data_IF_097317458249
#
_entry.id   IF_097317458249
#
_cell.length_a   1.000
_cell.length_b   1.000
_cell.length_c   1.000
_cell.angle_alpha   90.00
_cell.angle_beta   90.00
_cell.angle_gamma   90.00
#
_symmetry.space_group_name_H-M   'P 1'
#
loop_
_entity.id
_entity.type
_entity.pdbx_description
1 polymer ?
2 polymer ?
3 water ?
#
# COMPACT_ATOMS: atom_id res chain seq x y z
N UNK A 1 4.45 -27.71 3.77
CA UNK A 1 3.27 -28.04 3.00
C UNK A 1 2.79 -26.89 2.14
N UNK A 2 3.70 -26.34 1.35
CA UNK A 2 3.37 -25.19 0.49
C UNK A 2 3.85 -25.42 -0.94
N UNK A 3 3.33 -24.61 -1.86
CA UNK A 3 3.62 -24.76 -3.28
C UNK A 3 4.89 -24.00 -3.69
N UNK A 4 5.61 -24.54 -4.69
CA UNK A 4 6.78 -23.89 -5.29
C UNK A 4 6.47 -22.50 -5.84
N UNK A 5 7.33 -21.53 -5.54
CA UNK A 5 7.19 -20.19 -6.08
C UNK A 5 7.86 -20.10 -7.45
N UNK A 6 7.08 -20.25 -8.51
CA UNK A 6 7.63 -20.29 -9.86
C UNK A 6 7.64 -18.92 -10.53
N UNK A 7 7.56 -17.87 -9.71
CA UNK A 7 7.60 -16.51 -10.23
C UNK A 7 8.92 -16.25 -10.95
N UNK A 8 8.86 -15.45 -12.01
CA UNK A 8 10.05 -15.14 -12.78
C UNK A 8 10.66 -13.80 -12.37
N UNK A 9 11.93 -13.81 -12.00
CA UNK A 9 12.65 -12.58 -11.72
C UNK A 9 13.40 -12.15 -12.97
N UNK A 10 13.09 -10.95 -13.46
CA UNK A 10 13.65 -10.49 -14.72
C UNK A 10 14.79 -9.51 -14.51
N UNK A 11 15.91 -9.78 -15.19
CA UNK A 11 17.07 -8.91 -15.11
C UNK A 11 17.14 -8.00 -16.34
N UNK A 12 17.16 -6.70 -16.09
CA UNK A 12 17.10 -5.73 -17.18
C UNK A 12 18.43 -5.01 -17.35
N UNK A 13 18.81 -4.76 -18.60
CA UNK A 13 20.07 -4.08 -18.89
C UNK A 13 19.92 -2.57 -18.74
N UNK A 14 21.03 -1.90 -18.45
CA UNK A 14 21.04 -0.45 -18.27
C UNK A 14 20.61 0.28 -19.54
N UNK A 15 21.02 -0.26 -20.68
CA UNK A 15 20.73 0.36 -21.97
C UNK A 15 19.25 0.27 -22.34
N UNK A 16 18.52 -0.57 -21.62
CA UNK A 16 17.16 -0.94 -22.02
C UNK A 16 16.08 0.01 -21.52
N UNK A 17 16.42 0.95 -20.65
CA UNK A 17 15.46 1.97 -20.27
C UNK A 17 16.06 3.38 -20.15
N UNK A 18 15.20 4.38 -20.29
CA UNK A 18 15.61 5.79 -20.32
C UNK A 18 15.15 6.52 -19.06
N UNK A 19 16.07 6.98 -18.22
CA UNK A 19 15.71 7.83 -17.10
C UNK A 19 15.37 9.23 -17.61
N UNK A 20 14.21 9.74 -17.22
CA UNK A 20 13.71 11.00 -17.78
C UNK A 20 13.51 12.10 -16.73
N UNK A 21 13.28 11.70 -15.48
CA UNK A 21 13.07 12.68 -14.42
C UNK A 21 13.38 12.15 -13.03
N UNK A 22 13.31 13.05 -12.04
CA UNK A 22 13.50 12.69 -10.64
C UNK A 22 12.21 12.94 -9.86
N UNK A 23 11.80 11.96 -9.07
CA UNK A 23 10.56 12.07 -8.29
C UNK A 23 10.84 12.38 -6.84
N UNK A 24 11.64 11.53 -6.20
CA UNK A 24 12.03 11.71 -4.82
C UNK A 24 13.46 11.30 -4.61
N UNK A 25 14.11 11.89 -3.60
CA UNK A 25 15.50 11.60 -3.32
C UNK A 25 15.72 11.26 -1.86
N UNK A 26 16.73 10.44 -1.59
CA UNK A 26 17.09 10.07 -0.24
C UNK A 26 18.51 9.56 -0.16
N UNK A 27 19.03 9.45 1.06
CA UNK A 27 20.38 8.96 1.28
C UNK A 27 20.51 7.52 0.80
N UNK A 28 19.45 6.75 1.01
CA UNK A 28 19.36 5.38 0.51
C UNK A 28 19.52 5.35 -1.00
N UNK A 29 18.96 6.37 -1.65
CA UNK A 29 18.94 6.44 -3.10
C UNK A 29 17.81 7.33 -3.56
N UNK A 30 17.63 7.44 -4.86
CA UNK A 30 16.62 8.32 -5.43
C UNK A 30 15.67 7.56 -6.35
N UNK A 31 14.48 8.10 -6.56
CA UNK A 31 13.52 7.49 -7.47
C UNK A 31 13.47 8.24 -8.79
N UNK A 32 13.61 7.50 -9.89
CA UNK A 32 13.56 8.10 -11.22
C UNK A 32 12.23 7.78 -11.90
N UNK A 33 11.85 8.64 -12.85
CA UNK A 33 10.77 8.32 -13.76
C UNK A 33 11.36 8.13 -15.14
N UNK A 34 10.94 7.08 -15.82
CA UNK A 34 11.49 6.78 -17.12
C UNK A 34 10.69 5.79 -17.94
N UNK A 35 11.21 5.45 -19.11
CA UNK A 35 10.55 4.53 -20.01
C UNK A 35 11.35 3.25 -20.18
N UNK A 36 10.65 2.13 -20.12
CA UNK A 36 11.26 0.80 -20.19
C UNK A 36 11.05 0.20 -21.57
N UNK A 37 12.13 0.14 -22.35
CA UNK A 37 12.05 -0.34 -23.73
C UNK A 37 12.81 -1.64 -23.93
N UNK A 38 12.14 -2.78 -23.69
CA UNK A 38 12.73 -4.06 -24.09
C UNK A 38 12.80 -4.12 -25.60
N UNK A 39 13.95 -3.85 -26.18
CA UNK A 39 14.03 -3.68 -27.62
C UNK A 39 13.92 -5.00 -28.37
N UNK A 40 13.35 -4.91 -29.57
CA UNK A 40 12.94 -6.10 -30.31
C UNK A 40 11.45 -6.26 -30.13
N UNK A 41 10.87 -5.47 -29.23
CA UNK A 41 9.45 -5.53 -28.91
C UNK A 41 8.69 -4.31 -29.38
N UNK A 42 9.41 -3.23 -29.64
CA UNK A 42 8.83 -1.98 -30.13
C UNK A 42 7.76 -1.45 -29.15
N UNK A 43 8.07 -1.50 -27.86
CA UNK A 43 7.18 -0.95 -26.85
C UNK A 43 7.94 -0.10 -25.83
N UNK A 44 7.32 1.00 -25.41
CA UNK A 44 7.83 1.81 -24.32
C UNK A 44 6.89 1.69 -23.13
N UNK A 45 7.44 1.39 -21.96
CA UNK A 45 6.62 1.24 -20.77
C UNK A 45 7.03 2.22 -19.67
N UNK A 46 6.10 3.09 -19.26
CA UNK A 46 6.33 4.05 -18.17
C UNK A 46 6.62 3.34 -16.86
N UNK A 47 7.81 3.56 -16.31
CA UNK A 47 8.20 2.89 -15.07
C UNK A 47 8.72 3.84 -14.01
N UNK A 48 8.69 3.39 -12.77
CA UNK A 48 9.33 4.08 -11.67
C UNK A 48 10.60 3.33 -11.30
N UNK A 49 11.74 3.96 -11.50
CA UNK A 49 13.02 3.35 -11.20
C UNK A 49 13.58 3.87 -9.88
N UNK A 50 13.92 2.95 -8.99
CA UNK A 50 14.50 3.33 -7.71
C UNK A 50 16.00 3.06 -7.73
N UNK A 51 16.77 4.04 -8.19
CA UNK A 51 18.21 3.86 -8.28
C UNK A 51 18.91 4.09 -6.95
N UNK A 52 19.54 3.02 -6.50
CA UNK A 52 20.37 2.97 -5.31
C UNK A 52 21.44 4.08 -5.32
N UNK A 53 21.77 4.61 -4.15
CA UNK A 53 22.93 5.47 -4.01
C UNK A 53 24.15 4.59 -3.69
N UNK A 54 25.10 4.51 -4.61
CA UNK A 54 26.21 3.55 -4.54
C UNK A 54 26.96 3.54 -3.20
N UNK A 55 26.72 4.54 -2.37
CA UNK A 55 27.22 4.52 -1.01
C UNK A 55 26.33 3.63 -0.14
N UNK A 56 26.45 2.31 -0.30
CA UNK A 56 25.63 1.40 0.50
C UNK A 56 26.30 0.14 1.02
N UNK A 57 26.00 -0.11 2.29
CA UNK A 57 26.22 -1.39 2.93
C UNK A 57 25.60 -2.55 2.16
N UNK A 58 26.23 -3.73 2.25
CA UNK A 58 25.70 -4.97 1.67
C UNK A 58 24.34 -5.25 2.27
N UNK A 59 24.23 -5.00 3.56
CA UNK A 59 22.97 -5.16 4.24
C UNK A 59 21.84 -4.34 3.57
N UNK A 60 22.15 -3.16 3.02
CA UNK A 60 21.11 -2.33 2.43
C UNK A 60 20.57 -2.91 1.13
N UNK A 61 21.48 -3.40 0.31
CA UNK A 61 21.15 -4.05 -0.95
C UNK A 61 20.19 -5.22 -0.77
N UNK A 62 20.40 -5.97 0.31
CA UNK A 62 19.59 -7.14 0.59
C UNK A 62 18.12 -6.76 0.88
N UNK A 63 17.88 -5.84 1.80
CA UNK A 63 16.52 -5.46 2.19
C UNK A 63 15.62 -5.16 0.99
N UNK A 64 16.19 -4.51 -0.01
CA UNK A 64 15.50 -4.22 -1.26
C UNK A 64 15.25 -5.51 -2.06
N UNK A 65 16.25 -6.39 -2.10
CA UNK A 65 16.12 -7.65 -2.83
C UNK A 65 15.01 -8.53 -2.28
N UNK A 66 14.81 -8.52 -0.96
CA UNK A 66 13.74 -9.30 -0.36
C UNK A 66 12.37 -8.70 -0.69
N UNK A 67 12.30 -7.38 -0.79
CA UNK A 67 11.09 -6.74 -1.27
C UNK A 67 10.89 -7.10 -2.72
N UNK A 68 11.98 -7.10 -3.47
CA UNK A 68 11.98 -7.50 -4.87
C UNK A 68 11.52 -8.94 -5.01
N UNK A 69 11.92 -9.78 -4.06
CA UNK A 69 11.47 -11.16 -4.01
C UNK A 69 9.96 -11.22 -3.83
N UNK A 70 9.44 -10.40 -2.92
CA UNK A 70 8.02 -10.38 -2.61
C UNK A 70 7.20 -9.83 -3.78
N UNK A 71 7.67 -8.74 -4.37
CA UNK A 71 6.96 -8.07 -5.46
C UNK A 71 6.88 -8.91 -6.73
N UNK A 72 7.86 -9.78 -6.93
CA UNK A 72 7.93 -10.58 -8.14
C UNK A 72 6.98 -11.76 -8.08
N UNK A 73 6.54 -12.11 -6.87
CA UNK A 73 5.71 -13.30 -6.68
C UNK A 73 4.24 -12.95 -6.47
N UNK A 74 3.85 -11.72 -6.80
CA UNK A 74 2.47 -11.31 -6.70
C UNK A 74 1.91 -10.88 -8.05
N UNK A 75 0.67 -11.28 -8.33
CA UNK A 75 0.02 -10.93 -9.59
C UNK A 75 -1.45 -10.56 -9.32
N UNK A 76 -1.67 -9.32 -8.89
CA UNK A 76 -3.01 -8.83 -8.67
C UNK A 76 -3.18 -7.44 -9.27
N UNK A 77 -4.36 -7.16 -9.85
CA UNK A 77 -4.69 -5.84 -10.39
C UNK A 77 -4.59 -4.73 -9.36
N UNK A 78 -4.60 -5.07 -8.08
CA UNK A 78 -4.57 -4.07 -7.02
C UNK A 78 -3.33 -4.21 -6.14
N UNK A 79 -2.33 -4.91 -6.65
CA UNK A 79 -1.04 -4.98 -6.00
C UNK A 79 0.03 -4.49 -6.98
N UNK A 80 0.87 -3.57 -6.53
CA UNK A 80 1.92 -3.01 -7.37
C UNK A 80 2.85 -4.11 -7.88
N UNK A 81 3.13 -4.10 -9.17
CA UNK A 81 3.96 -5.13 -9.77
C UNK A 81 5.39 -4.68 -10.03
N UNK A 82 6.32 -5.60 -9.85
CA UNK A 82 7.72 -5.40 -10.17
C UNK A 82 8.01 -5.82 -11.60
N UNK A 83 8.59 -4.92 -12.39
CA UNK A 83 8.91 -5.25 -13.78
C UNK A 83 10.20 -6.04 -13.85
N UNK A 84 11.17 -5.61 -13.04
CA UNK A 84 12.46 -6.27 -12.99
C UNK A 84 13.44 -5.48 -12.15
N UNK A 85 14.68 -5.93 -12.15
CA UNK A 85 15.74 -5.25 -11.40
C UNK A 85 16.96 -5.09 -12.30
N UNK A 86 17.78 -4.08 -12.01
CA UNK A 86 19.00 -3.88 -12.78
C UNK A 86 20.22 -3.98 -11.88
N UNK A 87 21.09 -4.93 -12.21
CA UNK A 87 22.31 -5.11 -11.44
C UNK A 87 23.42 -4.22 -11.97
N UNK A 88 23.23 -2.91 -11.84
CA UNK A 88 24.30 -1.95 -12.15
C UNK A 88 25.26 -2.00 -10.95
N UNK A 89 26.29 -1.15 -10.95
CA UNK A 89 27.17 -1.16 -9.80
C UNK A 89 26.34 -0.88 -8.54
N UNK A 90 25.04 -0.69 -8.78
CA UNK A 90 23.99 -0.39 -7.82
C UNK A 90 22.63 -1.00 -8.15
N UNK A 91 22.12 -1.94 -7.37
CA UNK A 91 20.85 -2.58 -7.70
C UNK A 91 19.66 -1.62 -7.63
N UNK A 92 19.02 -1.39 -8.78
CA UNK A 92 17.83 -0.54 -8.85
C UNK A 92 16.60 -1.35 -9.24
N UNK A 93 15.48 -1.05 -8.58
CA UNK A 93 14.23 -1.76 -8.83
C UNK A 93 13.35 -1.03 -9.83
N UNK A 94 12.86 -1.76 -10.82
CA UNK A 94 11.99 -1.18 -11.84
C UNK A 94 10.57 -1.66 -11.64
N UNK A 95 9.67 -0.72 -11.34
CA UNK A 95 8.28 -1.04 -11.11
C UNK A 95 7.38 -0.19 -12.01
N UNK A 96 6.11 -0.56 -12.09
CA UNK A 96 5.13 0.19 -12.86
C UNK A 96 5.00 1.62 -12.32
N UNK A 97 4.83 2.58 -13.22
CA UNK A 97 4.73 3.98 -12.81
C UNK A 97 3.31 4.36 -12.42
N UNK A 98 3.19 4.94 -11.22
CA UNK A 98 1.93 5.46 -10.73
C UNK A 98 1.96 6.99 -10.78
N UNK A 99 1.47 7.58 -11.88
CA UNK A 99 1.58 9.02 -12.15
C UNK A 99 1.04 9.91 -11.05
N UNK A 100 -0.07 9.52 -10.44
CA UNK A 100 -0.71 10.33 -9.40
C UNK A 100 -0.09 10.07 -8.04
N UNK A 101 0.84 9.11 -8.00
CA UNK A 101 1.63 8.85 -6.81
C UNK A 101 0.85 8.40 -5.59
N UNK A 102 1.22 8.96 -4.44
CA UNK A 102 0.67 8.59 -3.15
C UNK A 102 -0.82 8.92 -3.03
N UNK A 103 -1.59 7.97 -2.51
CA UNK A 103 -3.02 8.18 -2.29
C UNK A 103 -3.24 9.18 -1.17
N UNK A 104 -2.38 9.12 -0.15
CA UNK A 104 -2.44 10.04 0.97
C UNK A 104 -2.17 11.47 0.50
N UNK A 105 -1.19 11.63 -0.37
CA UNK A 105 -0.90 12.93 -0.96
C UNK A 105 -2.05 13.37 -1.87
N UNK A 106 -2.67 12.39 -2.53
CA UNK A 106 -3.71 12.67 -3.50
C UNK A 106 -4.98 13.22 -2.86
N UNK A 107 -5.42 12.59 -1.77
CA UNK A 107 -6.64 13.01 -1.11
C UNK A 107 -6.51 14.41 -0.53
N UNK A 108 -5.29 14.75 -0.10
CA UNK A 108 -5.03 16.04 0.53
C UNK A 108 -5.01 17.20 -0.47
N UNK A 109 -4.55 16.94 -1.69
CA UNK A 109 -4.49 17.99 -2.69
C UNK A 109 -5.79 18.06 -3.49
N UNK A 110 -6.64 17.05 -3.32
CA UNK A 110 -7.92 17.03 -4.01
C UNK A 110 -9.12 16.89 -3.07
N UNK A 111 -8.94 17.28 -1.80
CA UNK A 111 -10.03 17.27 -0.80
C UNK A 111 -11.30 17.87 -1.37
N UNK A 112 -11.13 18.90 -2.19
CA UNK A 112 -12.23 19.63 -2.78
C UNK A 112 -13.03 18.82 -3.79
N UNK A 113 -12.37 17.90 -4.48
CA UNK A 113 -13.01 17.21 -5.60
C UNK A 113 -13.07 15.69 -5.51
N UNK A 114 -13.09 15.15 -4.30
CA UNK A 114 -13.23 13.71 -4.13
C UNK A 114 -14.62 13.33 -3.65
N UNK A 115 -15.29 12.47 -4.40
CA UNK A 115 -16.64 12.06 -4.08
C UNK A 115 -16.70 10.71 -3.40
N UNK A 116 -17.87 10.37 -2.86
CA UNK A 116 -18.09 9.13 -2.15
C UNK A 116 -17.83 7.91 -3.02
N UNK A 117 -18.17 8.02 -4.30
CA UNK A 117 -17.96 6.92 -5.24
C UNK A 117 -16.50 6.52 -5.29
N UNK A 118 -15.61 7.51 -5.29
CA UNK A 118 -14.18 7.27 -5.34
C UNK A 118 -13.66 6.68 -4.04
N UNK A 119 -14.04 7.29 -2.92
CA UNK A 119 -13.58 6.85 -1.60
C UNK A 119 -13.98 5.41 -1.32
N UNK A 120 -15.23 5.08 -1.61
CA UNK A 120 -15.74 3.73 -1.39
C UNK A 120 -15.09 2.72 -2.36
N UNK A 121 -14.88 3.15 -3.60
CA UNK A 121 -14.23 2.31 -4.59
C UNK A 121 -12.82 1.91 -4.18
N UNK A 122 -12.10 2.86 -3.60
CA UNK A 122 -10.74 2.62 -3.14
C UNK A 122 -10.73 1.59 -2.01
N UNK A 123 -11.66 1.73 -1.08
CA UNK A 123 -11.79 0.80 0.03
C UNK A 123 -11.97 -0.63 -0.47
N UNK A 124 -12.78 -0.78 -1.51
CA UNK A 124 -13.00 -2.09 -2.12
C UNK A 124 -11.72 -2.63 -2.75
N UNK A 125 -11.02 -1.77 -3.49
CA UNK A 125 -9.82 -2.17 -4.22
C UNK A 125 -8.69 -2.56 -3.27
N UNK A 126 -8.56 -1.85 -2.17
CA UNK A 126 -7.54 -2.17 -1.18
C UNK A 126 -7.86 -3.48 -0.48
N UNK A 127 -9.14 -3.67 -0.14
CA UNK A 127 -9.60 -4.92 0.45
C UNK A 127 -9.37 -6.08 -0.52
N UNK A 128 -9.59 -5.81 -1.80
CA UNK A 128 -9.34 -6.80 -2.85
C UNK A 128 -7.86 -7.12 -2.93
N UNK A 129 -7.03 -6.09 -2.91
CA UNK A 129 -5.59 -6.26 -2.97
C UNK A 129 -5.04 -6.99 -1.76
N UNK A 130 -5.56 -6.64 -0.58
CA UNK A 130 -5.13 -7.27 0.66
C UNK A 130 -5.58 -8.73 0.73
N UNK A 131 -6.74 -9.02 0.15
CA UNK A 131 -7.27 -10.39 0.16
C UNK A 131 -6.39 -11.33 -0.64
N UNK A 132 -5.88 -10.84 -1.77
CA UNK A 132 -4.94 -11.59 -2.58
C UNK A 132 -3.71 -11.96 -1.75
N UNK A 133 -3.22 -10.97 -1.00
CA UNK A 133 -2.07 -11.16 -0.12
C UNK A 133 -2.35 -12.23 0.93
N UNK A 134 -3.59 -12.32 1.39
CA UNK A 134 -3.95 -13.37 2.34
C UNK A 134 -3.99 -14.73 1.66
N UNK A 135 -4.48 -14.76 0.42
CA UNK A 135 -4.54 -16.01 -0.34
C UNK A 135 -3.15 -16.57 -0.62
N UNK A 136 -2.16 -15.67 -0.73
CA UNK A 136 -0.76 -16.02 -0.90
C UNK A 136 -0.04 -16.01 0.45
N UNK A 137 -0.85 -16.03 1.50
CA UNK A 137 -0.40 -16.24 2.89
C UNK A 137 0.59 -15.18 3.39
N UNK A 138 0.49 -13.98 2.84
CA UNK A 138 1.45 -12.92 3.12
C UNK A 138 0.88 -11.85 4.05
N UNK A 139 1.77 -11.23 4.83
CA UNK A 139 1.38 -10.16 5.75
C UNK A 139 2.15 -8.89 5.43
N UNK A 140 1.42 -7.83 5.07
CA UNK A 140 2.04 -6.59 4.64
C UNK A 140 2.81 -5.90 5.76
N UNK A 141 2.24 -5.93 6.97
CA UNK A 141 2.86 -5.38 8.18
C UNK A 141 3.13 -3.88 8.12
N UNK A 142 2.64 -3.21 7.07
CA UNK A 142 2.77 -1.77 6.96
C UNK A 142 1.71 -1.23 6.01
N UNK A 143 0.46 -1.58 6.25
CA UNK A 143 -0.64 -1.06 5.47
C UNK A 143 -0.99 0.35 5.93
N UNK A 144 -0.78 1.32 5.04
CA UNK A 144 -1.09 2.71 5.34
C UNK A 144 -1.48 3.44 4.07
N UNK A 145 -2.09 4.62 4.23
CA UNK A 145 -2.52 5.41 3.08
C UNK A 145 -1.32 5.91 2.28
N UNK A 146 -0.18 6.04 2.95
CA UNK A 146 1.04 6.48 2.30
C UNK A 146 1.64 5.39 1.44
N UNK A 147 1.15 4.15 1.63
CA UNK A 147 1.67 3.01 0.88
C UNK A 147 0.64 2.45 -0.08
N UNK A 148 -0.30 3.29 -0.49
CA UNK A 148 -1.22 2.96 -1.58
C UNK A 148 -1.00 3.96 -2.71
N UNK A 149 -0.69 3.46 -3.89
CA UNK A 149 -0.36 4.33 -5.01
C UNK A 149 -1.51 4.44 -5.99
N UNK A 150 -1.53 5.56 -6.73
CA UNK A 150 -2.61 5.83 -7.67
C UNK A 150 -2.12 5.75 -9.12
N UNK A 151 -2.63 4.77 -9.85
CA UNK A 151 -2.34 4.64 -11.27
C UNK A 151 -3.23 5.60 -12.05
N UNK A 152 -4.53 5.49 -11.81
CA UNK A 152 -5.52 6.48 -12.23
C UNK A 152 -6.42 6.70 -11.01
N UNK A 153 -7.11 7.86 -10.96
CA UNK A 153 -8.00 8.11 -9.81
C UNK A 153 -8.97 6.98 -9.51
N UNK A 154 -9.32 6.19 -10.52
CA UNK A 154 -10.26 5.10 -10.37
C UNK A 154 -9.57 3.79 -10.04
N UNK A 155 -8.24 3.79 -10.05
CA UNK A 155 -7.47 2.57 -9.83
C UNK A 155 -6.27 2.79 -8.91
N UNK A 156 -6.29 2.14 -7.75
CA UNK A 156 -5.19 2.24 -6.80
C UNK A 156 -4.56 0.87 -6.52
N UNK A 157 -3.27 0.87 -6.21
CA UNK A 157 -2.55 -0.38 -5.94
C UNK A 157 -1.79 -0.32 -4.61
N UNK A 158 -1.60 -1.49 -4.01
CA UNK A 158 -0.89 -1.61 -2.75
C UNK A 158 0.62 -1.77 -2.98
N UNK A 159 1.43 -1.16 -2.13
CA UNK A 159 2.89 -1.22 -2.31
C UNK A 159 3.65 -1.22 -0.98
N UNK A 160 4.96 -1.03 -1.08
CA UNK A 160 5.87 -0.97 0.07
C UNK A 160 6.07 -2.22 0.92
N UNK A 161 6.63 -3.27 0.31
CA UNK A 161 6.71 -4.59 0.91
C UNK A 161 8.02 -4.80 1.65
N UNK A 162 8.60 -3.71 2.14
CA UNK A 162 9.84 -3.79 2.89
C UNK A 162 9.66 -4.57 4.18
N UNK A 163 8.47 -4.48 4.77
CA UNK A 163 8.19 -5.16 6.02
C UNK A 163 7.23 -6.33 5.81
N UNK A 164 6.91 -6.62 4.56
CA UNK A 164 5.99 -7.71 4.24
C UNK A 164 6.66 -9.07 4.35
N UNK A 165 6.30 -9.81 5.39
CA UNK A 165 6.88 -11.14 5.63
C UNK A 165 5.83 -12.26 5.49
N UNK A 166 6.24 -13.39 4.88
CA UNK A 166 5.35 -14.49 4.52
C UNK A 166 5.38 -15.60 5.60
N UNK A 167 4.28 -16.36 5.69
CA UNK A 167 4.17 -17.44 6.67
C UNK A 167 4.08 -18.76 5.91
N UNK A 168 4.79 -19.79 6.37
CA UNK A 168 4.67 -21.13 5.80
C UNK A 168 3.32 -21.77 6.11
N UNK A 169 3.11 -23.00 5.65
CA UNK A 169 1.79 -23.64 5.71
C UNK A 169 1.20 -23.76 7.11
N UNK A 170 2.02 -24.03 8.11
CA UNK A 170 1.50 -24.31 9.46
C UNK A 170 1.67 -23.16 10.44
N UNK A 171 1.69 -21.93 9.93
CA UNK A 171 1.92 -20.77 10.78
C UNK A 171 0.65 -19.91 10.85
N UNK A 172 0.44 -19.26 11.96
CA UNK A 172 -0.69 -18.36 12.13
C UNK A 172 -0.21 -16.97 12.50
N UNK A 173 0.87 -16.95 13.28
CA UNK A 173 1.43 -15.72 13.82
C UNK A 173 2.95 -15.85 13.79
N UNK A 174 3.67 -14.75 13.58
CA UNK A 174 5.08 -14.78 13.96
C UNK A 174 5.70 -13.45 14.32
N UNK A 175 6.61 -13.55 15.29
CA UNK A 175 7.23 -12.42 15.97
C UNK A 175 8.35 -11.78 15.18
N UNK A 176 8.58 -10.50 15.46
CA UNK A 176 9.76 -9.78 15.02
C UNK A 176 10.43 -9.18 16.25
N UNK A 177 11.61 -8.62 16.09
CA UNK A 177 12.33 -8.07 17.24
C UNK A 177 12.17 -6.56 17.36
N UNK A 178 12.59 -5.81 16.35
CA UNK A 178 12.63 -4.37 16.47
C UNK A 178 12.84 -3.63 15.17
N UNK A 179 13.39 -2.43 15.27
CA UNK A 179 13.47 -1.52 14.16
C UNK A 179 12.33 -0.52 14.31
N UNK A 180 12.38 0.57 13.54
CA UNK A 180 11.34 1.58 13.62
C UNK A 180 10.04 1.08 13.00
N UNK A 181 8.92 1.30 13.70
CA UNK A 181 7.63 0.77 13.30
C UNK A 181 6.52 1.83 13.35
N UNK A 182 5.47 1.65 12.51
CA UNK A 182 4.33 2.57 12.50
C UNK A 182 3.32 2.29 13.61
N UNK A 183 3.57 2.82 14.81
CA UNK A 183 2.74 2.58 15.98
C UNK A 183 1.26 2.90 15.75
N UNK A 184 0.99 4.03 15.11
CA UNK A 184 -0.37 4.54 14.95
C UNK A 184 -1.25 3.67 14.07
N UNK A 185 -0.63 2.84 13.24
CA UNK A 185 -1.37 1.97 12.31
C UNK A 185 -1.45 0.54 12.82
N UNK A 186 -0.70 0.23 13.86
CA UNK A 186 -0.54 -1.15 14.33
C UNK A 186 -1.63 -1.59 15.31
N UNK A 187 -1.98 -2.87 15.22
CA UNK A 187 -2.89 -3.47 16.18
C UNK A 187 -2.25 -3.50 17.56
N UNK A 188 -3.07 -3.70 18.60
CA UNK A 188 -2.55 -3.77 19.95
C UNK A 188 -1.70 -5.02 20.12
N UNK A 189 -2.08 -6.08 19.42
CA UNK A 189 -1.36 -7.34 19.43
C UNK A 189 0.11 -7.13 19.10
N UNK A 190 0.34 -6.32 18.07
CA UNK A 190 1.67 -6.11 17.51
C UNK A 190 2.53 -5.20 18.37
N UNK A 191 1.93 -4.16 18.94
CA UNK A 191 2.68 -3.21 19.74
C UNK A 191 3.21 -3.87 21.03
N UNK A 192 2.35 -4.64 21.68
CA UNK A 192 2.69 -5.23 22.96
C UNK A 192 3.55 -6.49 22.85
N UNK A 193 3.26 -7.34 21.86
CA UNK A 193 3.93 -8.64 21.77
C UNK A 193 4.69 -8.87 20.47
N UNK A 194 4.75 -7.86 19.60
CA UNK A 194 5.37 -7.98 18.28
C UNK A 194 4.76 -9.12 17.47
N UNK A 195 3.45 -9.31 17.62
CA UNK A 195 2.73 -10.34 16.89
C UNK A 195 1.99 -9.76 15.70
N UNK A 196 2.30 -10.28 14.52
CA UNK A 196 1.68 -9.82 13.29
C UNK A 196 0.95 -10.96 12.60
N UNK A 197 -0.34 -10.77 12.35
CA UNK A 197 -1.14 -11.73 11.60
C UNK A 197 -1.90 -10.99 10.50
N UNK A 198 -2.76 -11.71 9.80
CA UNK A 198 -3.58 -11.08 8.77
C UNK A 198 -4.62 -10.15 9.41
N UNK A 199 -5.05 -10.52 10.60
CA UNK A 199 -6.02 -9.72 11.35
C UNK A 199 -5.38 -8.44 11.87
N UNK A 200 -4.06 -8.46 12.04
CA UNK A 200 -3.34 -7.24 12.40
C UNK A 200 -3.31 -6.30 11.21
N UNK A 201 -3.36 -6.86 10.01
CA UNK A 201 -3.43 -6.06 8.79
C UNK A 201 -4.83 -5.47 8.60
N UNK A 202 -5.83 -6.14 9.17
CA UNK A 202 -7.20 -5.65 9.14
C UNK A 202 -7.31 -4.36 9.93
N UNK A 203 -6.58 -4.30 11.05
CA UNK A 203 -6.51 -3.09 11.86
C UNK A 203 -6.02 -1.91 11.04
N UNK A 204 -4.91 -2.11 10.35
CA UNK A 204 -4.30 -1.06 9.54
C UNK A 204 -5.20 -0.66 8.37
N UNK A 205 -6.07 -1.56 7.95
CA UNK A 205 -7.06 -1.26 6.93
C UNK A 205 -8.03 -0.22 7.45
N UNK A 206 -8.52 -0.42 8.68
CA UNK A 206 -9.44 0.51 9.31
C UNK A 206 -8.82 1.88 9.51
N UNK A 207 -7.54 1.90 9.89
CA UNK A 207 -6.82 3.16 10.06
C UNK A 207 -6.63 3.83 8.70
N UNK A 208 -6.33 3.03 7.68
CA UNK A 208 -6.14 3.54 6.32
C UNK A 208 -7.44 4.14 5.79
N UNK A 209 -8.55 3.45 6.03
CA UNK A 209 -9.86 3.94 5.63
C UNK A 209 -10.17 5.24 6.36
N UNK A 210 -9.83 5.29 7.65
CA UNK A 210 -10.03 6.49 8.46
C UNK A 210 -9.23 7.67 7.88
N UNK A 211 -8.03 7.38 7.37
CA UNK A 211 -7.21 8.40 6.73
C UNK A 211 -7.92 8.98 5.52
N UNK A 212 -8.48 8.11 4.69
CA UNK A 212 -9.18 8.51 3.48
C UNK A 212 -10.43 9.33 3.82
N UNK A 213 -11.17 8.85 4.81
CA UNK A 213 -12.44 9.48 5.19
C UNK A 213 -12.23 10.87 5.78
N UNK A 214 -11.11 11.07 6.46
CA UNK A 214 -10.76 12.37 7.02
C UNK A 214 -9.98 13.21 6.01
N UNK A 215 -9.84 12.66 4.80
CA UNK A 215 -9.11 13.31 3.71
C UNK A 215 -7.66 13.60 4.08
N UNK A 216 -7.02 12.65 4.76
CA UNK A 216 -5.59 12.74 5.01
C UNK A 216 -5.18 13.27 6.37
N UNK A 217 -6.09 13.22 7.34
CA UNK A 217 -5.74 13.62 8.70
C UNK A 217 -4.79 12.60 9.31
N UNK A 218 -4.12 12.99 10.39
CA UNK A 218 -3.17 12.11 11.05
C UNK A 218 -3.81 11.44 12.26
N UNK A 219 -3.76 10.09 12.30
CA UNK A 219 -4.33 9.35 13.43
C UNK A 219 -3.59 9.64 14.72
N UNK A 220 -4.34 9.98 15.77
CA UNK A 220 -3.78 10.33 17.06
C UNK A 220 -2.75 11.45 16.95
N UNK A 221 -3.14 12.55 16.33
CA UNK A 221 -2.23 13.67 16.13
C UNK A 221 -2.03 14.44 17.43
N UNK A 222 -0.78 14.82 17.70
CA UNK A 222 -0.44 15.50 18.93
C UNK A 222 -0.03 14.52 20.01
N UNK A 223 -0.82 13.46 20.17
CA UNK A 223 -0.51 12.39 21.11
C UNK A 223 0.82 11.74 20.76
N UNK A 224 1.71 11.62 21.75
CA UNK A 224 2.99 10.92 21.51
C UNK A 224 2.76 9.44 21.25
N UNK A 225 3.67 8.82 20.49
CA UNK A 225 3.53 7.42 20.13
C UNK A 225 3.66 6.50 21.36
N UNK A 226 4.29 7.02 22.41
CA UNK A 226 4.53 6.25 23.62
C UNK A 226 3.23 5.87 24.32
N UNK A 227 2.22 6.73 24.21
CA UNK A 227 0.98 6.56 24.95
C UNK A 227 -0.06 5.74 24.20
N UNK A 228 0.21 5.42 22.94
CA UNK A 228 -0.77 4.74 22.09
C UNK A 228 -1.23 3.41 22.65
N UNK A 229 -0.29 2.56 23.05
CA UNK A 229 -0.60 1.26 23.63
C UNK A 229 -1.56 1.43 24.81
N UNK A 230 -1.18 2.30 25.75
CA UNK A 230 -1.99 2.58 26.92
C UNK A 230 -3.39 3.08 26.57
N UNK A 231 -3.47 4.02 25.62
CA UNK A 231 -4.75 4.61 25.22
C UNK A 231 -5.68 3.57 24.61
N UNK A 232 -5.17 2.77 23.69
CA UNK A 232 -5.97 1.72 23.06
C UNK A 232 -6.48 0.72 24.09
N UNK A 233 -5.65 0.44 25.10
CA UNK A 233 -6.04 -0.47 26.17
C UNK A 233 -7.20 0.12 26.99
N UNK A 234 -7.26 1.44 27.06
CA UNK A 234 -8.35 2.12 27.74
C UNK A 234 -9.64 2.01 26.94
N UNK A 235 -9.52 1.59 25.69
CA UNK A 235 -10.67 1.34 24.86
C UNK A 235 -10.98 2.48 23.89
N UNK A 236 -10.10 3.48 23.88
CA UNK A 236 -10.29 4.63 22.99
C UNK A 236 -9.91 4.29 21.55
N UNK A 237 -10.67 4.83 20.61
CA UNK A 237 -10.38 4.68 19.19
C UNK A 237 -10.34 6.02 18.49
N UNK A 238 -10.11 5.99 17.17
CA UNK A 238 -10.17 7.19 16.36
C UNK A 238 -11.60 7.70 16.29
N UNK A 239 -11.76 9.04 16.27
CA UNK A 239 -13.09 9.63 16.19
C UNK A 239 -13.78 9.32 14.86
N UNK A 240 -15.10 9.38 14.84
CA UNK A 240 -15.84 9.19 13.60
C UNK A 240 -15.70 10.40 12.69
N UNK A 241 -15.11 10.19 11.50
CA UNK A 241 -15.00 11.28 10.53
C UNK A 241 -16.36 11.81 10.10
N UNK A 242 -16.49 13.13 9.96
CA UNK A 242 -17.73 13.86 9.69
C UNK A 242 -18.58 13.32 8.54
N UNK A 243 -17.93 12.94 7.43
CA UNK A 243 -18.67 12.50 6.25
C UNK A 243 -19.20 11.08 6.40
N UNK A 244 -18.81 10.41 7.47
CA UNK A 244 -19.14 9.00 7.63
C UNK A 244 -20.48 8.73 8.27
N UNK A 245 -21.28 7.92 7.59
CA UNK A 245 -22.48 7.34 8.19
C UNK A 245 -22.04 6.35 9.26
N UNK A 246 -22.97 5.99 10.13
CA UNK A 246 -22.65 5.06 11.20
C UNK A 246 -22.31 3.67 10.64
N UNK A 247 -22.85 3.36 9.48
CA UNK A 247 -22.61 2.08 8.82
C UNK A 247 -21.14 1.89 8.45
N UNK A 248 -20.56 2.95 7.89
CA UNK A 248 -19.15 2.92 7.48
C UNK A 248 -18.24 2.91 8.70
N UNK A 249 -18.54 3.78 9.66
CA UNK A 249 -17.72 3.89 10.87
C UNK A 249 -17.83 2.63 11.72
N UNK A 250 -19.00 1.99 11.68
CA UNK A 250 -19.21 0.71 12.37
C UNK A 250 -18.16 -0.30 11.93
N UNK A 251 -17.88 -0.32 10.63
CA UNK A 251 -16.94 -1.26 10.04
C UNK A 251 -15.50 -0.98 10.49
N UNK A 252 -15.14 0.31 10.56
CA UNK A 252 -13.82 0.70 11.02
C UNK A 252 -13.57 0.24 12.45
N UNK A 253 -14.56 0.46 13.31
CA UNK A 253 -14.48 0.09 14.71
C UNK A 253 -14.28 -1.42 14.86
N UNK A 254 -14.92 -2.18 13.99
CA UNK A 254 -14.77 -3.64 13.98
C UNK A 254 -13.34 -4.06 13.69
N UNK A 255 -12.63 -3.24 12.92
CA UNK A 255 -11.24 -3.53 12.59
C UNK A 255 -10.32 -3.28 13.77
N UNK A 256 -10.85 -2.68 14.83
CA UNK A 256 -10.04 -2.25 15.95
C UNK A 256 -10.40 -2.95 17.26
N UNK A 257 -11.03 -4.11 17.17
CA UNK A 257 -11.37 -4.85 18.38
C UNK A 257 -10.12 -5.56 18.92
N UNK A 258 -10.05 -5.70 20.25
CA UNK A 258 -8.92 -6.37 20.88
C UNK A 258 -8.82 -7.81 20.41
N UNK A 259 -9.96 -8.47 20.30
CA UNK A 259 -10.01 -9.83 19.78
C UNK A 259 -9.86 -9.81 18.27
N UNK A 260 -8.75 -10.35 17.78
CA UNK A 260 -8.46 -10.37 16.36
C UNK A 260 -9.44 -11.24 15.58
N UNK A 261 -9.94 -12.29 16.23
CA UNK A 261 -10.94 -13.17 15.63
C UNK A 261 -12.22 -12.42 15.32
N UNK A 262 -12.57 -11.47 16.21
CA UNK A 262 -13.80 -10.70 16.06
C UNK A 262 -13.72 -9.74 14.88
N UNK A 263 -12.50 -9.40 14.48
CA UNK A 263 -12.30 -8.47 13.37
C UNK A 263 -12.75 -9.07 12.04
N UNK A 264 -13.19 -8.19 11.12
CA UNK A 264 -13.67 -8.65 9.81
C UNK A 264 -12.56 -9.27 8.96
N UNK A 265 -12.94 -10.06 7.98
CA UNK A 265 -11.99 -10.59 7.01
C UNK A 265 -11.97 -9.67 5.81
N UNK A 266 -10.87 -9.67 5.06
CA UNK A 266 -10.77 -8.84 3.88
C UNK A 266 -11.83 -9.21 2.87
N UNK A 267 -12.13 -10.50 2.76
CA UNK A 267 -13.18 -10.98 1.87
C UNK A 267 -14.54 -10.44 2.31
N UNK A 268 -14.71 -10.24 3.61
CA UNK A 268 -15.93 -9.67 4.14
C UNK A 268 -15.97 -8.17 3.90
N UNK A 269 -14.80 -7.53 3.98
CA UNK A 269 -14.69 -6.10 3.76
C UNK A 269 -15.03 -5.72 2.32
N UNK A 270 -14.61 -6.56 1.38
CA UNK A 270 -14.94 -6.34 -0.03
C UNK A 270 -16.45 -6.32 -0.22
N UNK A 271 -17.14 -7.29 0.38
CA UNK A 271 -18.58 -7.43 0.24
C UNK A 271 -19.33 -6.22 0.77
N UNK A 272 -18.98 -5.78 1.98
CA UNK A 272 -19.69 -4.67 2.62
C UNK A 272 -19.49 -3.35 1.89
N UNK A 273 -18.25 -3.06 1.52
CA UNK A 273 -17.94 -1.82 0.82
C UNK A 273 -18.49 -1.82 -0.61
N UNK A 274 -18.59 -3.01 -1.20
CA UNK A 274 -19.17 -3.14 -2.54
C UNK A 274 -20.67 -2.84 -2.49
N UNK A 275 -21.30 -3.28 -1.40
CA UNK A 275 -22.71 -2.97 -1.15
C UNK A 275 -22.91 -1.46 -1.08
N UNK A 276 -21.97 -0.79 -0.43
CA UNK A 276 -22.07 0.64 -0.21
C UNK A 276 -21.65 1.43 -1.44
N UNK A 277 -20.82 0.82 -2.29
CA UNK A 277 -20.35 1.47 -3.50
C UNK A 277 -21.45 1.56 -4.56
N UNK A 278 -22.51 0.77 -4.40
CA UNK A 278 -23.62 0.81 -5.33
C UNK A 278 -24.52 2.02 -5.01
N UNK A 279 -24.56 2.40 -3.75
CA UNK A 279 -25.30 3.59 -3.33
C UNK A 279 -24.41 4.50 -2.47
N UNK A 280 -23.44 5.16 -3.11
CA UNK A 280 -22.39 5.92 -2.42
C UNK A 280 -22.91 7.06 -1.54
N UNK A 281 -23.92 7.78 -2.02
CA UNK A 281 -24.44 8.93 -1.30
C UNK A 281 -25.15 8.55 -0.01
N UNK A 282 -25.67 7.33 0.04
CA UNK A 282 -26.38 6.86 1.23
C UNK A 282 -25.41 6.59 2.38
N UNK A 283 -24.16 6.33 2.06
CA UNK A 283 -23.21 5.91 3.08
C UNK A 283 -22.11 6.93 3.37
N UNK A 284 -21.95 7.90 2.47
CA UNK A 284 -21.03 9.00 2.71
C UNK A 284 -21.67 10.33 2.35
N UNK A 285 -21.78 11.21 3.34
CA UNK A 285 -22.39 12.52 3.12
C UNK A 285 -21.32 13.59 2.92
N UNK A 286 -21.09 13.96 1.67
CA UNK A 286 -20.11 14.97 1.33
C UNK A 286 -20.79 16.12 0.59
N UNK A 287 -20.38 17.34 0.91
CA UNK A 287 -20.96 18.53 0.27
C UNK A 287 -20.53 18.65 -1.18
N UNK A 288 -21.49 18.83 -2.07
CA UNK A 288 -21.21 18.96 -3.49
C UNK A 288 -20.85 17.63 -4.12
N UNK A 289 -21.20 16.54 -3.43
CA UNK A 289 -20.93 15.18 -3.90
C UNK A 289 -21.51 14.93 -5.27
N UNK A 290 -22.64 15.57 -5.55
CA UNK A 290 -23.36 15.39 -6.81
C UNK A 290 -22.58 15.87 -8.03
N UNK A 291 -21.69 16.83 -7.81
CA UNK A 291 -21.04 17.52 -8.93
C UNK A 291 -19.52 17.26 -9.03
N UNK A 292 -19.02 16.34 -8.20
CA UNK A 292 -17.58 16.07 -8.17
C UNK A 292 -17.09 15.35 -9.43
N UNK A 293 -15.86 15.67 -9.84
CA UNK A 293 -15.24 15.01 -10.98
C UNK A 293 -13.71 15.06 -10.88
N UNK A 294 -13.06 14.00 -11.32
CA UNK A 294 -11.60 13.90 -11.28
C UNK A 294 -11.05 13.55 -12.66
N UNK A 295 -9.78 13.90 -12.93
CA UNK A 295 -9.13 13.59 -14.22
C UNK A 295 -9.16 12.09 -14.56
N UNK A 308 1.91 14.09 -22.88
CA UNK A 308 2.44 14.07 -21.51
C UNK A 308 3.96 14.19 -21.57
N UNK A 309 4.64 13.28 -22.26
CA UNK A 309 6.09 13.40 -22.34
C UNK A 309 6.58 14.02 -23.65
N UNK A 311 5.73 11.73 -27.98
CA UNK A 311 6.51 10.51 -28.26
C UNK A 311 5.75 9.28 -27.79
N UNK A 312 4.53 9.48 -27.31
CA UNK A 312 3.78 8.42 -26.67
C UNK A 312 2.90 7.62 -27.63
N UNK A 313 3.52 7.03 -28.64
CA UNK A 313 2.76 6.25 -29.63
C UNK A 313 2.92 4.74 -29.41
N UNK A 314 4.10 4.32 -28.98
CA UNK A 314 4.34 2.90 -28.71
C UNK A 314 4.21 2.59 -27.22
N UNK A 315 3.62 3.52 -26.48
CA UNK A 315 3.50 3.38 -25.03
C UNK A 315 2.43 2.38 -24.64
N UNK A 316 2.84 1.42 -23.82
CA UNK A 316 1.93 0.47 -23.19
C UNK A 316 2.10 0.60 -21.69
N UNK A 317 1.05 0.37 -20.93
CA UNK A 317 1.21 0.34 -19.49
C UNK A 317 1.48 -1.10 -19.06
N UNK A 318 2.28 -1.24 -18.01
CA UNK A 318 2.76 -2.53 -17.53
C UNK A 318 1.68 -3.60 -17.40
N UNK A 319 0.46 -3.17 -17.05
CA UNK A 319 -0.65 -4.10 -16.87
C UNK A 319 -1.04 -4.77 -18.19
N UNK A 320 -0.83 -4.07 -19.30
CA UNK A 320 -1.13 -4.64 -20.61
C UNK A 320 0.08 -5.40 -21.15
N UNK A 321 1.22 -5.28 -20.47
CA UNK A 321 2.42 -5.99 -20.87
C UNK A 321 2.60 -7.26 -20.06
N UNK A 322 2.48 -8.40 -20.74
CA UNK A 322 2.62 -9.70 -20.07
C UNK A 322 3.75 -10.51 -20.68
N UNK A 323 4.22 -11.50 -19.93
CA UNK A 323 5.31 -12.36 -20.38
C UNK A 323 4.87 -13.82 -20.39
N UNK B 1 8.87 10.07 10.04
CA UNK B 1 8.36 10.55 11.32
C UNK B 1 7.16 9.74 11.78
N UNK B 2 6.95 8.59 11.14
CA UNK B 2 5.83 7.73 11.51
C UNK B 2 6.35 6.38 11.97
N UNK B 3 7.66 6.22 11.97
CA UNK B 3 8.31 4.98 12.36
C UNK B 3 9.16 5.18 13.60
N UNK B 4 8.79 4.48 14.68
CA UNK B 4 9.47 4.65 15.96
C UNK B 4 9.98 3.32 16.52
N UNK B 5 11.00 3.40 17.37
CA UNK B 5 11.48 2.20 18.07
C UNK B 5 11.14 2.28 19.56
N UNK B 6 10.03 1.65 19.91
CA UNK B 6 9.51 1.57 21.27
C UNK B 6 10.30 0.46 21.98
N UNK B 7 10.14 0.29 23.31
CA UNK B 7 10.85 -0.88 23.86
C UNK B 7 10.30 -2.22 23.37
#
# INVERSE_FOLDING_TARGET
>A
GEAPNQALLRILKETEFKKIKVLGSGAFGTVYKGLWIPEGEKVKIPVAIKELREATSPKANKEILDEAYVMASVDNPHVCRLLGICLTSTVQLITQLMPFGCLLDYVREHKDNIGSQYLLNWCVQIAKGMNYLEDRRLVHRDLAARNVLVKTPQHVKITDFGRAKLLGAEEKEYHAEGGKVPIKWMALESILHRIYTHQSDVWSYGVTVWELMTFGSKPYDGIPASEISSILEKGERLPQPPICTIDVYMIMVKCWMIDADSRPKFRELIIEFSKMARDPQRYLVIQGDERMHLPSPTDSNFYRALMDEEDMDDVVDADEYLI
>B
THYYLLP
#
